data_IF_688451603185
#
_entry.id   IF_688451603185
#
_cell.length_a   1.000
_cell.length_b   1.000
_cell.length_c   1.000
_cell.angle_alpha   90.00
_cell.angle_beta   90.00
_cell.angle_gamma   90.00
#
_symmetry.space_group_name_H-M   'P 1'
#
loop_
_entity.id
_entity.type
_entity.pdbx_description
1 polymer ?
#
# COMPACT_ATOMS: atom_id res chain seq x y z
N UNK A 1 -10.62 9.35 1.99
CA UNK A 1 -9.28 9.61 2.16
C UNK A 1 -8.12 8.78 3.06
N UNK A 2 -7.24 9.21 2.25
CA UNK A 2 -5.44 8.50 2.64
C UNK A 2 -5.29 9.24 3.02
N UNK A 3 -4.41 8.91 4.64
CA UNK A 3 -3.65 9.95 5.40
C UNK A 3 -2.63 8.93 5.51
N UNK A 4 -1.57 9.48 5.81
CA UNK A 4 -0.13 8.90 6.86
C UNK A 4 -0.47 8.86 7.78
N UNK A 5 -0.37 7.90 8.98
CA UNK A 5 -0.68 8.70 10.34
C UNK A 5 0.38 8.19 11.21
N UNK A 6 0.94 7.43 10.83
CA UNK A 6 2.60 6.72 11.74
C UNK A 6 3.06 6.54 10.70
N UNK A 7 4.74 6.80 10.72
CA UNK A 7 6.01 6.46 10.23
C UNK A 7 7.09 6.25 10.95
N UNK A 8 7.96 5.16 10.76
CA UNK A 8 9.44 5.11 11.47
C UNK A 8 10.05 3.81 10.48
N UNK A 9 11.07 4.72 10.08
CA UNK A 9 11.66 3.92 9.04
C UNK A 9 13.01 2.92 9.72
N UNK A 10 13.06 3.41 10.51
CA UNK A 10 13.95 2.10 11.50
C UNK A 10 13.43 0.91 11.69
N UNK A 11 12.49 0.82 12.01
CA UNK A 11 11.64 -0.67 11.61
C UNK A 11 10.89 -0.66 10.24
N UNK A 12 11.01 0.10 9.34
CA UNK A 12 10.18 -0.51 7.78
C UNK A 12 9.03 -0.01 8.15
N UNK A 13 8.55 1.00 9.01
CA UNK A 13 7.20 0.88 9.41
C UNK A 13 6.18 1.89 8.92
N UNK A 14 5.21 1.76 8.09
CA UNK A 14 4.41 3.08 7.80
C UNK A 14 3.15 2.79 7.91
N UNK A 15 1.81 3.81 8.59
CA UNK A 15 0.47 3.28 8.84
C UNK A 15 -0.04 4.40 7.80
N UNK A 16 -0.85 3.21 7.21
CA UNK A 16 -2.00 4.30 6.46
C UNK A 16 -3.60 4.33 7.27
N UNK A 17 -4.17 5.42 7.35
CA UNK A 17 -5.51 5.41 7.69
C UNK A 17 -6.54 5.95 6.44
N UNK A 18 -7.72 5.10 6.28
CA UNK A 18 -8.79 5.27 5.01
C UNK A 18 -9.64 5.59 5.76
N UNK A 19 -10.45 6.58 5.75
CA UNK A 19 -11.94 6.73 5.73
C UNK A 19 -12.41 7.12 4.11
N UNK A 20 -13.46 6.07 4.74
CA UNK A 20 -14.59 5.77 3.72
C UNK A 20 -15.53 6.71 3.47
N UNK A 21 -16.51 7.17 2.78
CA UNK A 21 -17.48 8.17 2.58
C UNK A 21 -18.89 7.77 3.59
N UNK A 22 -18.42 6.60 3.79
CA UNK A 22 -19.97 5.82 4.70
C UNK A 22 -19.21 6.03 6.28
N UNK A 23 -18.21 6.38 6.61
CA UNK A 23 -17.72 6.54 8.18
C UNK A 23 -17.25 5.30 8.75
N UNK A 24 -16.92 4.58 7.50
CA UNK A 24 -16.20 3.54 8.21
C UNK A 24 -14.76 3.50 7.83
N UNK A 25 -13.40 3.03 9.00
CA UNK A 25 -12.06 3.51 9.42
C UNK A 25 -11.85 2.33 9.10
N UNK A 26 -10.85 2.41 8.29
CA UNK A 26 -9.19 0.97 7.81
C UNK A 26 -8.14 1.58 8.04
N UNK A 27 -7.34 0.92 9.20
CA UNK A 27 -6.21 1.24 9.34
C UNK A 27 -5.17 -0.10 8.66
N UNK A 28 -3.90 0.28 8.20
CA UNK A 28 -3.77 -0.60 7.04
C UNK A 28 -2.08 0.12 7.49
N UNK A 29 -1.31 -0.93 8.36
CA UNK A 29 0.26 -1.59 8.95
C UNK A 29 1.07 -2.24 7.68
N UNK A 30 2.06 -1.75 7.50
CA UNK A 30 3.02 -1.96 6.42
C UNK A 30 4.19 -1.84 6.60
N UNK A 31 4.78 -3.21 6.69
CA UNK A 31 6.44 -3.64 7.57
C UNK A 31 7.39 -3.97 6.03
N UNK A 32 8.58 -2.83 5.94
CA UNK A 32 9.23 -3.26 5.03
C UNK A 32 10.38 -4.04 5.48
N UNK A 33 11.13 -5.23 5.46
CA UNK A 33 12.10 -5.80 6.68
C UNK A 33 12.95 -6.51 5.49
N UNK A 34 14.01 -7.03 5.45
CA UNK A 34 15.09 -7.40 4.94
C UNK A 34 14.40 -8.75 4.43
N UNK A 35 14.68 -9.41 2.89
CA UNK A 35 13.88 -10.64 2.43
C UNK A 35 15.21 -11.62 2.98
N UNK A 36 14.95 -12.98 2.74
CA UNK A 36 15.46 -13.95 2.85
C UNK A 36 16.77 -14.10 2.29
N UNK A 37 16.29 -13.44 0.50
CA UNK A 37 17.58 -13.40 -0.40
C UNK A 37 17.96 -12.36 -0.33
N UNK A 38 19.30 -12.51 -0.82
CA UNK A 38 20.46 -11.07 -0.89
C UNK A 38 19.78 -10.00 -1.84
N UNK A 39 20.00 -8.64 -0.97
CA UNK A 39 19.36 -7.69 -2.08
C UNK A 39 17.47 -8.10 -2.21
N UNK A 40 17.02 -8.59 -1.37
CA UNK A 40 15.65 -8.70 -1.41
C UNK A 40 15.05 -7.87 -0.09
N UNK A 41 13.40 -7.31 -0.54
CA UNK A 41 12.35 -7.10 0.92
C UNK A 41 11.45 -7.80 0.88
N UNK A 42 10.96 -8.34 1.92
CA UNK A 42 10.04 -8.48 2.81
C UNK A 42 9.11 -7.96 2.91
N UNK A 43 7.68 -7.77 2.18
CA UNK A 43 7.06 -6.81 2.62
C UNK A 43 5.88 -7.85 3.40
N UNK A 44 5.35 -7.62 4.35
CA UNK A 44 4.08 -7.82 5.25
C UNK A 44 3.16 -6.42 5.65
N UNK A 45 1.51 -6.73 5.80
CA UNK A 45 0.76 -5.95 6.10
C UNK A 45 -0.09 -6.57 6.83
N UNK A 46 -0.69 -5.63 7.66
CA UNK A 46 -1.40 -5.90 8.68
C UNK A 46 -2.86 -4.56 8.37
N UNK A 47 -4.18 -5.13 8.09
CA UNK A 47 -5.33 -4.88 7.95
C UNK A 47 -6.57 -4.69 8.98
N UNK A 48 -6.92 -3.66 9.72
CA UNK A 48 -7.87 -3.51 10.99
C UNK A 48 -8.56 -2.61 10.15
N UNK A 49 -10.24 -3.06 10.82
CA UNK A 49 -11.36 -2.52 10.29
C UNK A 49 -12.18 -1.73 11.52
N UNK A 50 -12.56 -0.83 11.46
CA UNK A 50 -13.74 -0.15 12.07
C UNK A 50 -14.58 0.31 11.39
N UNK A 51 -15.22 -0.53 11.31
CA UNK A 51 -16.84 -0.13 10.46
C UNK A 51 -17.78 -0.65 10.99
N UNK A 52 -19.42 -0.50 10.52
CA UNK A 52 -20.16 -1.30 10.54
C UNK A 52 -20.28 -2.63 10.00
N UNK A 53 -19.15 -2.80 8.93
CA UNK A 53 -19.82 -4.13 8.23
C UNK A 53 -18.66 -5.22 8.65
N UNK A 54 -18.95 -6.10 9.14
CA UNK A 54 -18.19 -7.34 9.96
C UNK A 54 -17.33 -7.94 8.84
N UNK A 55 -17.15 -7.57 7.11
CA UNK A 55 -16.19 -8.05 6.11
C UNK A 55 -15.93 -6.47 5.80
N UNK A 56 -15.08 -5.96 5.89
CA UNK A 56 -14.39 -5.25 5.59
C UNK A 56 -14.05 -5.87 4.10
N UNK A 57 -13.94 -4.95 3.01
CA UNK A 57 -12.95 -5.31 1.59
C UNK A 57 -11.55 -5.33 2.03
N UNK A 58 -10.97 -6.38 1.85
CA UNK A 58 -9.34 -6.43 2.14
C UNK A 58 -8.29 -6.00 0.79
N UNK A 59 -8.02 -4.49 1.30
CA UNK A 59 -7.93 -3.57 0.28
C UNK A 59 -6.46 -3.89 -0.04
N UNK A 60 -5.56 -4.65 0.67
CA UNK A 60 -4.00 -5.12 0.22
C UNK A 60 -3.67 -6.39 -0.06
N UNK A 61 -4.32 -6.91 0.41
CA UNK A 61 -4.86 -8.38 -0.12
C UNK A 61 -4.97 -8.06 -1.78
N UNK A 62 -6.27 -7.29 -1.97
CA UNK A 62 -7.25 -7.23 -3.54
C UNK A 62 -5.75 -6.73 -4.07
N UNK A 63 -5.49 -5.50 -3.72
CA UNK A 63 -4.17 -4.65 -4.33
C UNK A 63 -2.82 -5.67 -4.77
N UNK A 64 -2.53 -6.46 -4.24
CA UNK A 64 -0.83 -7.34 -4.12
C UNK A 64 -1.35 -8.43 -4.59
N UNK A 65 -2.53 -9.33 -4.17
CA UNK A 65 -2.72 -10.63 -4.93
C UNK A 65 -3.45 -10.38 -5.90
N UNK A 66 -4.80 -9.84 -5.98
CA UNK A 66 -5.35 -9.91 -7.53
C UNK A 66 -4.76 -8.89 -8.55
N UNK A 67 -3.13 -8.49 -8.62
CA UNK A 67 -2.07 -8.30 -9.41
C UNK A 67 -2.94 -6.66 -9.81
N UNK A 68 -3.82 -5.83 -8.94
CA UNK A 68 -3.71 -4.43 -9.30
C UNK A 68 -1.95 -3.49 -8.89
N UNK A 69 -1.35 -4.19 -7.96
CA UNK A 69 -0.36 -3.39 -7.69
C UNK A 69 0.68 -3.53 -9.08
N UNK A 70 0.87 -4.93 -9.68
CA UNK A 70 1.77 -5.10 -10.77
C UNK A 70 1.63 -4.09 -12.27
N UNK A 71 -0.32 -3.81 -12.05
CA UNK A 71 -0.83 -2.91 -13.19
C UNK A 71 -0.45 -1.24 -12.84
N UNK A 72 -0.61 -0.92 -11.16
CA UNK A 72 -0.11 -0.06 -10.80
C UNK A 72 1.18 1.07 -11.20
N UNK A 73 2.10 -0.01 -10.68
CA UNK A 73 3.43 0.26 -10.85
C UNK A 73 3.75 0.23 -12.18
N UNK A 74 3.70 -0.59 -12.87
CA UNK A 74 3.95 -0.89 -14.47
C UNK A 74 2.73 0.44 -15.12
N UNK A 75 1.76 1.29 -14.95
CA UNK A 75 1.47 2.61 -15.09
C UNK A 75 2.19 3.48 -14.45
N UNK A 76 3.00 3.45 -13.61
CA UNK A 76 4.10 4.23 -13.04
C UNK A 76 5.38 4.04 -13.90
N UNK A 77 5.51 3.32 -14.01
CA UNK A 77 6.92 3.27 -14.66
C UNK A 77 6.89 3.62 -16.41
N UNK A 78 5.60 3.21 -17.05
CA UNK A 78 5.31 4.09 -18.22
C UNK A 78 5.35 5.26 -18.27
N UNK A 79 4.87 6.42 -17.22
CA UNK A 79 4.36 7.75 -17.47
C UNK A 79 6.16 8.16 -17.08
N UNK A 80 6.60 7.49 -15.99
CA UNK A 80 8.19 8.17 -15.59
C UNK A 80 9.07 7.64 -17.47
N UNK A 81 9.03 6.33 -18.20
CA UNK A 81 9.56 6.41 -19.02
C UNK A 81 9.09 7.75 -20.36
N UNK A 82 7.68 7.97 -20.48
CA UNK A 82 6.93 9.05 -21.15
C UNK A 82 7.51 10.51 -20.68
N UNK A 83 7.69 10.69 -19.20
CA UNK A 83 8.36 11.60 -19.55
C UNK A 83 9.64 11.98 -19.48
N UNK A 84 10.48 11.11 -19.40
CA UNK A 84 11.96 10.92 -19.85
C UNK A 84 12.19 11.18 -20.99
N UNK A 85 10.88 10.55 -22.39
CA UNK A 85 10.88 10.36 -23.60
C UNK A 85 10.68 11.91 -24.14
N UNK A 86 9.42 12.17 -23.68
CA UNK A 86 9.03 13.40 -23.95
C UNK A 86 9.59 15.01 -23.59
N UNK A 87 10.86 14.94 -22.40
CA UNK A 87 11.22 16.05 -22.26
C UNK A 87 10.91 17.45 -21.09
N UNK A 88 10.02 17.06 -20.31
CA UNK A 88 9.86 18.44 -19.26
C UNK A 88 10.89 17.56 -18.24
#
# INVERSE_FOLDING_TARGET
MLSVTDYNPENGHIQYLVVWDDFEIQRIDIYCTKGKAENSTAITWLEYNAGLYKKSTPLVSKFVEEGYLFKAVKRYITNIENQLKNGE
#
